data_IF_326305969815
#
_entry.id   IF_326305969815
#
_cell.length_a   1.000
_cell.length_b   1.000
_cell.length_c   1.000
_cell.angle_alpha   90.00
_cell.angle_beta   90.00
_cell.angle_gamma   90.00
#
_symmetry.space_group_name_H-M   'P 1'
#
loop_
_entity.id
_entity.type
_entity.pdbx_description
1 polymer ?
#
# COMPACT_ATOMS: atom_id res chain seq x y z
N UNK A 1 -25.76 -12.53 3.55
CA UNK A 1 -24.55 -12.30 2.79
C UNK A 1 -24.16 -11.35 3.86
N UNK A 2 -23.22 -11.07 4.66
CA UNK A 2 -22.92 -9.39 5.25
C UNK A 2 -21.32 -9.01 4.91
N UNK A 3 -21.52 -8.03 4.12
CA UNK A 3 -20.49 -7.16 3.38
C UNK A 3 -19.98 -5.98 4.21
N UNK A 4 -18.79 -5.46 3.72
CA UNK A 4 -17.85 -4.69 4.45
C UNK A 4 -18.57 -3.07 4.11
N UNK A 5 -18.53 -2.41 4.84
CA UNK A 5 -19.90 -0.90 4.35
C UNK A 5 -19.49 -0.39 2.98
N UNK A 6 -19.71 0.05 2.62
CA UNK A 6 -19.08 0.87 1.31
C UNK A 6 -18.31 1.16 1.32
N UNK A 7 -17.98 1.96 2.28
CA UNK A 7 -16.53 3.36 2.99
C UNK A 7 -15.33 1.81 2.54
N UNK A 8 -15.64 1.32 3.57
CA UNK A 8 -14.43 -0.02 3.56
C UNK A 8 -14.03 -0.67 2.38
N UNK A 9 -14.93 -0.72 1.13
CA UNK A 9 -14.82 -1.38 0.28
C UNK A 9 -14.02 -0.32 -1.05
N UNK A 10 -14.86 0.89 -1.33
CA UNK A 10 -14.61 1.67 -1.42
C UNK A 10 -12.40 2.88 -1.29
N UNK A 11 -12.13 2.19 0.32
CA UNK A 11 -10.93 2.38 0.50
C UNK A 11 -10.26 1.91 0.41
N UNK A 12 -10.21 0.19 0.50
CA UNK A 12 -9.62 -1.09 -0.05
C UNK A 12 -9.17 -0.82 -1.44
N UNK A 13 -10.42 -0.71 -2.65
CA UNK A 13 -9.96 -1.05 -3.88
C UNK A 13 -9.33 0.57 -4.43
N UNK A 14 -9.36 1.90 -3.93
CA UNK A 14 -8.61 2.88 -4.11
C UNK A 14 -7.19 2.80 -3.22
N UNK A 15 -6.95 2.01 -2.36
CA UNK A 15 -5.77 1.75 -2.01
C UNK A 15 -5.06 0.82 -2.42
N UNK A 16 -5.65 -0.15 -3.61
CA UNK A 16 -5.39 -0.92 -4.17
C UNK A 16 -4.58 0.37 -5.69
N UNK A 17 -5.74 0.55 -5.85
CA UNK A 17 -5.58 1.15 -7.18
C UNK A 17 -3.96 2.32 -6.93
N UNK A 18 -4.39 3.05 -5.98
CA UNK A 18 -3.16 4.16 -5.85
C UNK A 18 -1.61 3.78 -5.51
N UNK A 19 -1.52 2.22 -4.79
CA UNK A 19 -0.24 1.39 -5.08
C UNK A 19 0.14 0.98 -6.09
N UNK A 20 -1.27 0.60 -6.82
CA UNK A 20 -0.63 0.31 -8.29
C UNK A 20 -0.05 1.13 -8.93
N UNK A 21 -0.61 2.39 -8.80
CA UNK A 21 0.21 3.36 -9.46
C UNK A 21 1.27 3.86 -9.04
N UNK A 22 1.70 3.61 -7.70
CA UNK A 22 2.84 4.12 -7.23
C UNK A 22 3.65 3.32 -7.44
N UNK A 23 3.45 2.11 -7.28
CA UNK A 23 4.87 0.62 -8.45
C UNK A 23 4.55 0.92 -10.18
N UNK A 24 3.82 1.48 -10.25
CA UNK A 24 3.87 1.46 -12.21
C UNK A 24 4.84 2.73 -12.51
N UNK A 25 4.85 3.82 -11.70
CA UNK A 25 5.19 5.17 -11.77
C UNK A 25 7.07 4.88 -11.17
N UNK A 26 7.48 3.88 -10.33
CA UNK A 26 8.76 3.81 -9.95
C UNK A 26 9.55 3.26 -11.14
N UNK A 27 8.34 1.80 -11.53
CA UNK A 27 9.41 0.55 -12.41
C UNK A 27 9.29 1.46 -14.22
N UNK A 28 8.60 1.77 -14.64
CA UNK A 28 8.60 2.36 -15.34
C UNK A 28 9.45 3.74 -15.55
N UNK A 29 10.02 4.30 -14.40
CA UNK A 29 10.94 5.52 -14.94
C UNK A 29 12.04 5.20 -15.49
N UNK A 30 12.89 4.10 -15.87
CA UNK A 30 13.54 3.72 -16.33
C UNK A 30 13.99 4.16 -18.17
N UNK A 31 12.29 3.99 -18.26
CA UNK A 31 12.04 4.08 -19.74
C UNK A 31 11.99 5.57 -20.51
N UNK A 32 12.38 6.93 -19.22
CA UNK A 32 12.48 7.96 -19.52
C UNK A 32 14.00 8.68 -19.55
N UNK A 33 15.12 9.38 -20.14
CA UNK A 33 16.07 9.71 -19.95
C UNK A 33 16.11 10.63 -18.25
N UNK A 34 17.23 10.09 -17.99
CA UNK A 34 17.13 10.53 -16.15
C UNK A 34 17.23 12.50 -16.10
N UNK A 35 16.15 12.97 -15.40
CA UNK A 35 16.10 14.68 -15.34
C UNK A 35 14.66 15.12 -16.53
N UNK A 36 14.62 14.08 -17.34
CA UNK A 36 13.24 14.66 -18.39
C UNK A 36 11.79 14.70 -17.49
N UNK A 37 11.35 15.80 -18.21
CA UNK A 37 10.10 16.08 -17.33
C UNK A 37 8.82 14.52 -17.22
N UNK A 38 9.12 13.63 -18.12
CA UNK A 38 7.90 12.56 -17.69
C UNK A 38 9.26 11.62 -16.61
N UNK A 39 10.38 12.00 -16.68
CA UNK A 39 11.08 10.54 -15.74
C UNK A 39 10.97 11.62 -14.26
N UNK A 40 10.92 13.08 -14.23
CA UNK A 40 10.57 13.78 -12.94
C UNK A 40 8.74 13.25 -12.68
N UNK A 41 7.74 13.41 -13.83
CA UNK A 41 6.52 13.42 -12.94
C UNK A 41 6.27 12.12 -12.63
N UNK A 42 7.12 10.92 -13.29
CA UNK A 42 7.05 9.21 -12.61
C UNK A 42 7.26 9.57 -11.58
N UNK A 43 8.41 10.08 -10.97
CA UNK A 43 9.02 10.34 -9.31
C UNK A 43 8.25 10.84 -8.40
N UNK A 44 7.78 12.16 -8.98
CA UNK A 44 6.47 12.96 -8.49
C UNK A 44 5.07 11.68 -8.01
N UNK A 45 4.90 11.49 -9.08
CA UNK A 45 3.76 10.50 -8.94
C UNK A 45 3.58 9.24 -7.92
N UNK A 46 5.23 8.56 -8.12
CA UNK A 46 5.39 7.68 -6.94
C UNK A 46 5.22 8.16 -5.65
N UNK A 47 5.76 9.51 -5.82
CA UNK A 47 5.89 10.34 -4.14
C UNK A 47 4.12 10.64 -3.66
N UNK A 48 3.70 10.96 -4.68
CA UNK A 48 2.10 11.48 -4.35
C UNK A 48 0.94 10.62 -3.79
N UNK A 49 1.27 9.43 -4.66
CA UNK A 49 0.68 8.25 -4.34
C UNK A 49 1.26 7.47 -3.17
N UNK A 50 1.77 7.82 -2.34
CA UNK A 50 2.63 7.11 -1.74
C UNK A 50 2.09 7.58 -0.85
N UNK A 51 2.01 9.15 -0.26
CA UNK A 51 1.67 9.52 0.74
C UNK A 51 0.05 9.64 0.44
N UNK A 52 -0.35 9.43 -0.66
CA UNK A 52 -2.29 9.28 -0.22
C UNK A 52 -2.68 7.76 0.02
N UNK A 53 -1.97 6.87 -0.58
CA UNK A 53 -1.90 5.52 0.21
C UNK A 53 -1.52 5.43 1.64
N UNK A 54 -0.26 6.48 2.71
CA UNK A 54 0.01 6.59 3.73
C UNK A 54 -1.54 7.25 4.84
N UNK A 55 -2.08 7.85 3.75
CA UNK A 55 -3.45 8.49 4.64
C UNK A 55 -4.47 7.25 4.68
N UNK A 56 -4.53 7.09 3.38
CA UNK A 56 -5.54 5.82 3.41
C UNK A 56 -5.51 4.47 4.42
N UNK A 57 -4.33 4.43 4.59
CA UNK A 57 -3.79 3.01 5.49
C UNK A 57 -4.55 3.62 6.69
N UNK A 58 -4.11 4.62 7.61
CA UNK A 58 -4.89 5.29 8.65
C UNK A 58 -6.59 5.30 8.70
N UNK A 59 -6.95 5.88 7.24
CA UNK A 59 -8.56 5.34 7.88
C UNK A 59 -8.74 4.35 7.54
N UNK A 60 -8.43 3.53 6.62
CA UNK A 60 -8.32 2.07 7.11
C UNK A 60 -7.86 1.32 8.28
N UNK A 61 -7.67 1.27 8.92
CA UNK A 61 -7.15 0.94 10.41
C UNK A 61 -7.89 1.37 11.07
N UNK A 62 -8.33 2.77 11.66
CA UNK A 62 -9.32 3.62 11.95
C UNK A 62 -10.71 2.57 11.76
N UNK A 63 -11.40 2.40 10.39
CA UNK A 63 -12.58 1.97 10.23
C UNK A 63 -12.69 0.61 10.41
N UNK A 64 -11.38 -0.35 10.93
CA UNK A 64 -11.25 -1.27 10.63
C UNK A 64 -11.74 -1.75 12.11
N UNK A 65 -10.88 -0.92 13.54
CA UNK A 65 -11.29 -1.25 14.67
C UNK A 65 -12.39 -0.33 15.20
N UNK A 66 -12.94 0.12 14.05
CA UNK A 66 -14.72 0.82 14.25
C UNK A 66 -15.58 -0.02 14.06
N UNK A 67 -15.58 -0.84 13.58
CA UNK A 67 -16.43 -1.53 12.76
C UNK A 67 -16.13 -3.15 12.97
N UNK A 68 -17.28 -4.12 13.09
CA UNK A 68 -16.77 -5.60 13.35
C UNK A 68 -16.55 -6.12 11.80
N UNK A 69 -15.93 -7.22 11.39
CA UNK A 69 -15.20 -7.91 10.69
C UNK A 69 -16.71 -8.51 9.90
N UNK A 70 -17.11 -8.68 8.70
CA UNK A 70 -18.71 -9.51 8.32
C UNK A 70 -18.28 -10.72 9.14
N UNK A 71 -18.96 -11.91 9.10
CA UNK A 71 -18.57 -13.53 8.92
C UNK A 71 -18.24 -13.75 7.73
N UNK A 72 -17.18 -14.66 7.72
CA UNK A 72 -17.33 -15.75 6.56
C UNK A 72 -18.01 -16.82 6.47
N UNK A 73 -18.49 -17.36 5.22
CA UNK A 73 -20.21 -18.17 5.11
C UNK A 73 -18.64 -19.06 3.86
N UNK A 74 -19.20 -20.29 4.04
CA UNK A 74 -18.81 -21.48 5.44
C UNK A 74 -17.93 -21.18 6.14
N UNK A 75 -18.04 -20.87 7.68
CA UNK A 75 -17.07 -20.69 8.43
C UNK A 75 -15.82 -21.16 8.26
N UNK A 76 -14.29 -20.64 7.75
CA UNK A 76 -13.01 -21.35 7.49
C UNK A 76 -12.68 -21.85 8.60
N UNK A 77 -11.49 -22.94 8.61
CA UNK A 77 -10.64 -23.77 9.93
C UNK A 77 -10.07 -21.85 10.82
N UNK A 78 -9.84 -22.37 11.80
CA UNK A 78 -9.46 -21.24 12.93
C UNK A 78 -7.67 -20.98 12.06
N UNK A 79 -6.87 -22.25 11.23
CA UNK A 79 -5.51 -21.71 11.18
C UNK A 79 -5.85 -20.60 10.05
N UNK A 80 -6.52 -20.91 9.25
CA UNK A 80 -7.40 -19.85 7.85
C UNK A 80 -7.60 -18.60 8.82
N UNK A 81 -8.21 -18.39 9.80
CA UNK A 81 -8.46 -17.14 10.52
C UNK A 81 -7.00 -16.75 10.85
N UNK A 82 -6.18 -17.11 11.46
CA UNK A 82 -5.01 -16.41 11.93
C UNK A 82 -3.92 -16.29 11.16
N UNK A 83 -3.76 -17.11 9.82
CA UNK A 83 -3.04 -16.85 8.90
C UNK A 83 -3.39 -15.40 8.35
N UNK A 84 -4.97 -15.07 7.91
CA UNK A 84 -5.22 -14.15 7.33
C UNK A 84 -5.29 -12.84 8.36
N UNK A 85 -5.05 -12.93 9.66
CA UNK A 85 -4.96 -11.89 10.64
C UNK A 85 -3.49 -11.52 10.44
N UNK A 86 -2.45 -12.34 10.29
CA UNK A 86 -0.65 -12.31 10.36
C UNK A 86 -0.65 -11.59 8.96
N UNK A 87 -1.67 -11.64 7.68
CA UNK A 87 -1.62 -11.18 6.46
C UNK A 87 -1.84 -9.85 6.45
N UNK A 88 -2.57 -9.83 7.36
CA UNK A 88 -3.47 -8.25 7.06
C UNK A 88 -2.15 -6.80 7.90
N UNK A 89 -1.70 -7.90 9.27
CA UNK A 89 -0.79 -7.17 10.14
C UNK A 89 0.67 -6.62 9.26
N UNK A 90 0.95 -7.94 8.34
CA UNK A 90 2.16 -7.84 7.47
C UNK A 90 2.13 -6.80 6.81
N UNK A 91 0.90 -6.67 5.59
CA UNK A 91 0.45 -5.77 4.79
C UNK A 91 0.48 -4.05 5.41
N UNK A 92 -0.70 -4.25 6.11
CA UNK A 92 -0.47 -2.73 7.19
C UNK A 92 0.57 -1.87 7.96
N UNK A 93 1.55 -3.20 8.45
CA UNK A 93 3.35 -2.32 8.48
C UNK A 93 3.92 -2.48 7.51
N UNK A 94 3.98 -2.70 6.31
CA UNK A 94 4.48 -2.76 5.18
C UNK A 94 3.81 -1.23 4.67
N UNK A 95 2.89 -1.26 4.43
CA UNK A 95 2.41 0.37 3.71
C UNK A 95 2.17 1.15 4.82
N UNK A 96 2.24 1.27 5.95
CA UNK A 96 2.12 1.97 7.05
C UNK A 96 4.15 2.69 7.11
N UNK A 97 4.80 2.08 6.52
CA UNK A 97 6.59 1.83 6.97
C UNK A 97 7.00 2.41 5.90
N UNK A 98 6.70 2.03 4.30
CA UNK A 98 6.95 2.74 2.96
C UNK A 98 6.93 3.94 2.78
N UNK A 99 6.12 4.84 2.78
CA UNK A 99 6.27 5.92 2.99
C UNK A 99 6.40 6.69 3.69
N UNK A 100 6.76 6.50 5.23
CA UNK A 100 7.59 7.22 5.64
C UNK A 100 9.26 6.70 5.63
N UNK A 101 9.50 5.60 5.42
CA UNK A 101 10.95 5.83 4.83
C UNK A 101 11.24 6.68 3.54
N UNK A 102 10.20 6.81 2.72
CA UNK A 102 10.06 7.46 1.28
C UNK A 102 10.30 8.54 1.62
N UNK A 103 9.98 9.54 2.87
CA UNK A 103 9.72 11.04 2.95
C UNK A 103 11.30 11.34 4.13
N UNK A 104 12.01 9.94 4.89
CA UNK A 104 13.00 9.92 5.52
C UNK A 104 13.99 9.63 4.58
N UNK A 105 14.02 9.09 3.44
CA UNK A 105 15.18 8.89 2.48
C UNK A 105 15.02 10.30 1.64
N UNK A 106 14.05 11.10 1.65
CA UNK A 106 14.56 12.25 0.93
C UNK A 106 14.82 13.09 1.84
N UNK A 107 14.49 13.41 3.37
CA UNK A 107 14.68 14.29 4.18
C UNK A 107 16.53 14.14 4.49
N UNK A 108 16.92 12.59 4.96
CA UNK A 108 18.60 12.26 4.57
C UNK A 108 19.56 12.70 3.53
N UNK A 109 18.22 12.45 2.71
CA UNK A 109 19.14 12.67 1.28
C UNK A 109 19.56 14.00 1.23
N UNK A 110 18.86 15.17 1.97
CA UNK A 110 19.45 16.46 1.35
C UNK A 110 18.54 17.22 -0.02
N UNK A 111 17.43 16.22 -0.08
CA UNK A 111 16.48 17.04 -1.58
C UNK A 111 15.11 17.47 -1.20
N UNK A 112 14.90 18.38 -1.40
CA UNK A 112 13.50 18.85 -1.47
C UNK A 112 12.98 17.62 -2.60
N UNK A 113 11.12 17.86 -2.44
CA UNK A 113 10.28 16.72 -3.68
C UNK A 113 8.98 17.73 -3.15
N UNK A 114 8.28 17.39 -4.60
CA UNK A 114 7.01 18.28 -4.79
C UNK A 114 5.86 17.02 -4.28
N UNK A 115 4.84 17.56 -3.51
CA UNK A 115 3.90 17.23 -2.81
C UNK A 115 2.57 17.83 -3.74
N UNK A 116 1.59 17.32 -4.50
CA UNK A 116 0.73 17.76 -5.62
C UNK A 116 1.26 19.30 -5.83
N UNK A 117 2.49 19.74 -5.96
CA UNK A 117 2.53 20.91 -6.49
C UNK A 117 3.47 21.81 -5.50
N UNK A 118 3.10 21.51 -4.10
CA UNK A 118 3.71 22.09 -2.63
C UNK A 118 4.91 21.78 -3.07
N UNK A 119 6.08 22.60 -2.27
CA UNK A 119 7.55 22.31 -2.54
C UNK A 119 7.75 21.91 -0.54
N UNK A 120 7.81 20.42 -0.39
CA UNK A 120 8.39 20.07 0.52
C UNK A 120 10.08 20.54 0.71
N UNK A 121 10.21 21.17 2.06
CA UNK A 121 11.30 21.62 2.05
C UNK A 121 12.45 21.03 2.49
N UNK A 122 13.53 20.99 2.56
CA UNK A 122 14.52 20.02 3.37
C UNK A 122 14.64 20.28 4.93
N UNK A 123 14.46 19.65 5.41
CA UNK A 123 14.15 20.09 7.19
C UNK A 123 15.44 19.18 7.92
N UNK A 124 16.19 18.31 7.54
CA UNK A 124 17.57 17.59 7.90
C UNK A 124 18.47 17.65 7.60
N UNK A 125 19.72 17.71 7.85
CA UNK A 125 20.88 17.71 7.77
C UNK A 125 21.43 16.41 7.03
N UNK A 126 21.69 16.44 6.08
CA UNK A 126 22.00 15.48 4.70
C UNK A 126 23.04 14.60 5.37
N UNK A 127 22.87 12.88 5.50
CA UNK A 127 23.44 11.93 5.92
C UNK A 127 23.30 10.77 5.08
N UNK A 128 24.74 10.65 3.85
CA UNK A 128 24.67 9.92 2.96
C UNK A 128 24.54 8.57 3.14
N UNK A 129 24.99 8.02 4.28
CA UNK A 129 25.28 6.68 4.66
C UNK A 129 23.90 6.78 5.29
N UNK A 130 22.83 7.16 6.32
CA UNK A 130 21.82 7.42 6.41
C UNK A 130 20.57 7.04 5.39
N UNK A 131 20.65 7.67 4.13
CA UNK A 131 20.07 7.99 3.41
C UNK A 131 20.16 6.43 2.52
N UNK A 132 21.67 5.72 3.10
CA UNK A 132 21.55 4.68 1.83
C UNK A 132 20.54 3.21 2.52
N UNK A 133 21.14 3.40 3.73
CA UNK A 133 20.60 2.54 4.58
C UNK A 133 19.49 2.48 4.29
N UNK A 134 18.21 3.80 4.54
CA UNK A 134 16.98 3.53 4.47
C UNK A 134 16.60 3.62 2.98
N UNK A 135 17.24 3.90 2.01
CA UNK A 135 17.00 3.62 0.82
C UNK A 135 16.84 2.02 1.00
N UNK A 136 18.12 1.40 0.68
CA UNK A 136 17.97 -0.12 1.08
C UNK A 136 16.61 -1.26 2.00
N UNK A 137 16.41 -0.54 2.91
CA UNK A 137 15.69 -0.86 3.71
C UNK A 137 14.00 -0.75 2.98
N UNK A 138 14.04 0.51 2.26
CA UNK A 138 12.91 1.06 1.65
C UNK A 138 12.52 -0.01 0.23
N UNK A 139 13.64 -0.19 -0.39
CA UNK A 139 13.49 -0.82 -1.34
C UNK A 139 13.28 -2.62 -0.92
N UNK A 140 13.77 -3.17 -0.37
CA UNK A 140 13.36 -4.38 0.43
C UNK A 140 12.21 -4.56 0.56
N UNK A 141 11.31 -4.00 1.33
CA UNK A 141 10.51 -3.93 1.82
C UNK A 141 8.89 -3.24 0.95
N UNK A 142 9.26 -2.69 -0.54
CA UNK A 142 9.41 -2.20 -1.61
C UNK A 142 8.48 -4.19 -2.34
N UNK A 143 9.86 -4.67 -2.41
CA UNK A 143 9.90 -5.86 -2.83
C UNK A 143 9.03 -7.10 -2.32
N UNK A 144 9.04 -7.16 -0.65
CA UNK A 144 8.46 -7.47 0.06
C UNK A 144 6.88 -7.71 -0.34
N UNK A 145 6.84 -5.90 -0.48
CA UNK A 145 5.03 -5.83 -0.52
C UNK A 145 4.64 -6.28 -1.72
N UNK A 146 5.26 -6.53 -3.05
CA UNK A 146 4.52 -7.16 -4.00
C UNK A 146 4.64 -8.76 -3.76
N UNK A 147 5.03 -8.92 -3.39
CA UNK A 147 5.03 -10.68 -2.17
C UNK A 147 3.29 -10.73 -1.71
N UNK A 148 3.37 -9.62 -0.84
CA UNK A 148 2.52 -10.01 0.05
C UNK A 148 1.03 -9.49 -0.20
N UNK A 149 0.79 -8.58 -1.46
CA UNK A 149 -0.31 -8.27 -2.55
C UNK A 149 -0.53 -9.22 -2.99
N UNK A 150 0.76 -10.04 -4.08
CA UNK A 150 0.80 -11.03 -4.70
C UNK A 150 -0.56 -12.00 -3.64
N UNK A 151 0.27 -12.47 -2.75
CA UNK A 151 -0.23 -13.52 -1.80
C UNK A 151 -1.63 -13.60 -1.39
N UNK A 152 -1.91 -12.04 -1.17
CA UNK A 152 -3.61 -11.82 -0.64
C UNK A 152 -4.02 -12.15 -1.54
N UNK A 153 -4.13 -11.47 -2.92
CA UNK A 153 -4.80 -11.50 -4.32
C UNK A 153 -4.90 -13.01 -4.27
N UNK A 154 -4.26 -13.86 -4.33
CA UNK A 154 -3.99 -15.60 -4.77
C UNK A 154 -4.93 -16.01 -3.62
N UNK A 155 -4.76 -16.01 -2.74
CA UNK A 155 -5.86 -16.26 -1.30
C UNK A 155 -6.90 -15.93 -1.60
N UNK A 156 -7.43 -14.80 -1.98
CA UNK A 156 -8.81 -14.31 -1.95
C UNK A 156 -9.37 -14.54 -3.53
N UNK A 157 -8.81 -15.10 -4.11
CA UNK A 157 -9.01 -16.03 -5.72
C UNK A 157 -9.64 -17.51 -5.25
N UNK A 158 -8.14 -17.95 -4.34
CA UNK A 158 -8.38 -19.69 -3.84
C UNK A 158 -9.50 -20.00 -3.30
N UNK A 159 -9.69 -18.66 -2.16
CA UNK A 159 -11.20 -18.55 -1.49
C UNK A 159 -12.93 -18.68 -2.15
N UNK A 160 -12.55 -17.79 -3.29
CA UNK A 160 -13.63 -17.23 -5.00
C UNK A 160 -13.72 -19.14 -5.56
N UNK A 161 -12.77 -19.33 -5.45
CA UNK A 161 -13.20 -20.06 -7.05
C UNK A 161 -12.66 -21.68 -6.37
N UNK A 162 -12.18 -22.26 -5.28
CA UNK A 162 -11.83 -23.36 -4.90
C UNK A 162 -12.50 -23.74 -3.59
N UNK A 163 -12.31 -22.77 -2.86
CA UNK A 163 -13.08 -23.05 -1.30
C UNK A 163 -14.51 -22.65 -1.55
N UNK A 164 -15.04 -21.48 -2.44
CA UNK A 164 -16.05 -21.43 -2.98
C UNK A 164 -17.02 -20.50 -1.95
N UNK A 165 -16.14 -19.75 -0.78
CA UNK A 165 -16.80 -19.50 0.25
C UNK A 165 -16.67 -17.61 -0.24
N UNK A 166 -17.57 -16.68 0.40
CA UNK A 166 -17.80 -15.24 0.22
C UNK A 166 -16.76 -14.60 1.03
N UNK A 167 -15.53 -15.35 1.13
CA UNK A 167 -14.37 -14.15 1.47
C UNK A 167 -14.02 -12.70 0.58
N UNK A 168 -13.90 -13.27 -0.70
CA UNK A 168 -14.05 -12.22 -1.92
C UNK A 168 -14.76 -11.54 -2.01
N UNK A 169 -16.41 -12.32 -1.81
CA UNK A 169 -17.28 -11.48 -2.90
C UNK A 169 -17.77 -10.12 -1.37
N UNK A 170 -17.35 -10.48 -0.63
CA UNK A 170 -17.63 -9.48 0.71
C UNK A 170 -16.92 -8.12 0.68
N UNK A 171 -16.09 -7.82 -0.55
CA UNK A 171 -15.06 -6.84 -0.56
C UNK A 171 -15.25 -6.12 -1.82
N UNK A 172 -16.50 -6.79 -2.69
CA UNK A 172 -16.44 -6.81 -4.03
C UNK A 172 -17.80 -5.04 -4.00
N UNK A 173 -16.98 -4.24 -4.97
CA UNK A 173 -18.08 -3.25 -5.15
C UNK A 173 -19.94 -3.43 -5.54
N UNK A 174 -20.42 -2.64 -5.41
CA UNK A 174 -21.92 -3.47 -5.84
C UNK A 174 -22.79 -3.97 -5.44
N UNK A 175 -22.51 -4.83 -3.66
CA UNK A 175 -23.53 -5.53 -3.49
C UNK A 175 -23.38 -4.82 -2.27
N UNK A 176 -23.94 -3.95 -1.37
CA UNK A 176 -24.64 -3.94 0.22
C UNK A 176 -26.01 -4.03 0.00
#
# INVERSE_FOLDING_TARGET
MAHFSRLQITLHWLTLLLTGIAYAAIELRGWAPKGSSVYLFMKDTHYDMGVLVWALMFLRLYLKHKYPDPVITPPPPHWQHVAAKLMHIALYLTFLALPLLGVAMMASGGKSWSFFGFTVPVFLTPDSALKSDIKRIHEMLANIGYFLIAMHAAAALFHHYIQKDDTFSRMLPGKS
#
